data_IF_817771546571
#
_entry.id   IF_817771546571
#
_cell.length_a   1.000
_cell.length_b   1.000
_cell.length_c   1.000
_cell.angle_alpha   90.00
_cell.angle_beta   90.00
_cell.angle_gamma   90.00
#
_symmetry.space_group_name_H-M   'P 1'
#
loop_
_entity.id
_entity.type
_entity.pdbx_description
1 polymer ?
#
# COMPACT_ATOMS: atom_id res chain seq x y z
N UNK A 1 3.81 25.72 20.55
CA UNK A 1 3.17 25.84 19.33
C UNK A 1 2.70 24.24 19.14
N UNK A 2 1.85 23.53 19.00
CA UNK A 2 1.74 22.31 18.79
C UNK A 2 2.27 22.61 17.09
N UNK A 3 3.10 22.18 16.74
CA UNK A 3 3.16 21.66 15.24
C UNK A 3 2.24 20.99 14.73
N UNK A 4 1.76 21.38 13.99
CA UNK A 4 0.40 20.72 12.42
C UNK A 4 1.39 19.89 12.09
N UNK A 5 1.93 18.38 12.60
CA UNK A 5 1.96 17.07 11.60
C UNK A 5 1.42 16.54 10.77
N UNK A 6 -0.19 16.79 10.58
CA UNK A 6 -0.94 16.85 9.12
C UNK A 6 -0.30 16.59 8.00
N UNK A 7 0.77 18.17 7.45
CA UNK A 7 0.73 17.90 6.72
C UNK A 7 1.98 17.16 6.48
N UNK A 8 3.09 16.77 7.35
CA UNK A 8 4.18 15.60 7.20
C UNK A 8 3.44 14.56 7.12
N UNK A 9 2.45 13.89 8.06
CA UNK A 9 1.92 12.75 7.32
C UNK A 9 1.50 12.26 5.91
N UNK A 10 1.00 13.45 5.24
CA UNK A 10 0.26 13.22 4.43
C UNK A 10 1.02 13.54 2.63
N UNK A 11 2.36 14.12 3.39
CA UNK A 11 3.59 13.82 2.42
C UNK A 11 4.43 12.60 2.53
N UNK A 12 4.61 11.96 3.84
CA UNK A 12 4.73 10.82 3.80
C UNK A 12 3.99 9.56 2.93
N UNK A 13 2.92 9.75 3.04
CA UNK A 13 1.65 8.44 2.56
C UNK A 13 1.92 9.15 0.94
N UNK A 14 1.99 10.15 0.46
CA UNK A 14 1.74 10.27 -0.82
C UNK A 14 3.22 9.74 -1.61
N UNK A 15 4.69 10.15 -0.70
CA UNK A 15 5.96 10.11 -1.07
C UNK A 15 5.83 8.19 -1.24
N UNK A 16 5.45 7.74 0.11
CA UNK A 16 5.50 6.11 0.25
C UNK A 16 4.70 5.22 -0.84
N UNK A 17 3.65 6.30 -1.42
CA UNK A 17 2.65 5.56 -2.22
C UNK A 17 3.21 5.81 -3.96
N UNK A 18 4.41 6.90 -4.08
CA UNK A 18 4.71 7.38 -5.41
C UNK A 18 6.17 6.69 -5.41
N UNK A 19 6.33 5.90 -4.19
CA UNK A 19 7.69 4.63 -4.25
C UNK A 19 7.13 3.19 -4.38
N UNK A 20 6.32 3.53 -3.74
CA UNK A 20 5.45 1.78 -4.32
C UNK A 20 4.97 1.77 -5.84
N UNK A 21 4.71 2.71 -6.49
CA UNK A 21 4.57 2.77 -7.81
C UNK A 21 5.81 2.58 -8.81
N UNK A 22 7.12 3.37 -8.32
CA UNK A 22 7.94 3.19 -9.37
C UNK A 22 8.87 2.20 -8.78
N UNK A 23 8.88 1.29 -7.61
CA UNK A 23 9.12 0.27 -7.72
C UNK A 23 8.60 -0.94 -8.41
N UNK A 24 7.34 -0.53 -8.75
CA UNK A 24 6.89 -1.76 -9.57
C UNK A 24 7.07 -1.51 -11.20
N UNK A 25 7.04 -0.17 -11.67
CA UNK A 25 7.28 0.69 -12.80
C UNK A 25 8.62 -0.33 -13.90
N UNK A 26 8.06 -0.44 -14.83
CA UNK A 26 8.37 -1.98 -16.38
C UNK A 26 8.69 -2.67 -15.32
N UNK A 27 8.07 -3.59 -14.36
CA UNK A 27 8.10 -4.97 -13.99
C UNK A 27 7.02 -5.27 -14.45
N UNK A 28 7.23 -6.82 -15.05
CA UNK A 28 6.65 -7.74 -15.18
C UNK A 28 5.97 -8.27 -13.82
N UNK A 29 4.22 -8.88 -14.35
CA UNK A 29 3.99 -9.47 -12.98
C UNK A 29 5.09 -10.28 -12.06
N UNK A 30 5.59 -11.43 -13.12
CA UNK A 30 6.63 -12.67 -13.06
C UNK A 30 8.02 -11.92 -12.47
N UNK A 31 8.90 -11.05 -13.13
CA UNK A 31 9.79 -10.55 -12.37
C UNK A 31 9.15 -10.34 -11.22
N UNK A 32 8.24 -9.05 -10.78
CA UNK A 32 8.00 -8.95 -9.57
C UNK A 32 7.33 -10.03 -8.07
N UNK A 33 7.28 -11.26 -9.48
CA UNK A 33 7.17 -12.02 -8.03
C UNK A 33 8.53 -12.79 -7.85
N UNK A 34 9.00 -13.02 -8.51
CA UNK A 34 10.91 -13.56 -8.42
C UNK A 34 11.84 -12.28 -7.94
N UNK A 35 11.51 -11.00 -7.82
CA UNK A 35 12.27 -10.49 -7.16
C UNK A 35 11.58 -9.80 -5.58
N UNK A 36 12.04 -10.48 -4.69
CA UNK A 36 12.05 -10.14 -3.25
C UNK A 36 12.25 -9.06 -2.73
N UNK A 37 13.24 -8.33 -3.19
CA UNK A 37 13.88 -6.73 -2.64
C UNK A 37 12.78 -6.15 -3.22
N UNK A 38 12.21 -6.01 -4.40
CA UNK A 38 11.13 -5.23 -4.52
C UNK A 38 10.03 -5.22 -4.14
N UNK A 39 9.43 -6.64 -3.59
CA UNK A 39 8.25 -7.32 -2.97
C UNK A 39 8.49 -6.55 -1.76
N UNK A 40 9.55 -6.42 -0.84
CA UNK A 40 9.88 -5.99 0.69
C UNK A 40 9.72 -4.75 0.22
N UNK A 41 10.01 -4.10 -0.52
CA UNK A 41 10.46 -2.64 -0.95
C UNK A 41 8.62 -2.54 -0.78
N UNK A 42 7.81 -2.80 -2.09
CA UNK A 42 6.49 -2.08 -1.51
C UNK A 42 5.76 -2.80 -0.29
N UNK A 43 6.03 -4.05 0.30
CA UNK A 43 5.59 -3.72 1.72
C UNK A 43 5.97 -2.92 2.89
N UNK A 44 7.36 -2.19 2.36
CA UNK A 44 7.56 -1.39 3.42
C UNK A 44 6.96 0.50 3.14
N UNK A 45 6.40 0.67 1.30
CA UNK A 45 5.81 1.61 1.35
C UNK A 45 4.72 1.60 1.93
N UNK A 46 4.08 0.15 2.01
CA UNK A 46 2.70 0.27 2.85
C UNK A 46 2.00 0.34 4.24
N UNK A 47 3.52 -0.04 4.92
CA UNK A 47 3.87 0.03 6.02
C UNK A 47 3.49 1.61 6.17
N UNK A 48 4.57 2.72 6.03
CA UNK A 48 4.39 3.60 6.00
C UNK A 48 3.23 4.48 5.41
N UNK A 49 2.37 4.44 4.63
CA UNK A 49 1.32 4.64 4.23
C UNK A 49 0.58 4.71 5.82
N UNK A 50 0.14 3.25 6.18
CA UNK A 50 -0.55 2.64 7.37
C UNK A 50 -0.23 3.63 9.03
N UNK A 51 0.98 3.39 8.77
CA UNK A 51 1.31 4.18 10.50
C UNK A 51 1.10 5.78 10.00
N UNK A 52 1.19 6.37 8.98
CA UNK A 52 0.93 7.83 8.69
C UNK A 52 -0.64 7.97 8.87
N UNK A 53 -1.57 7.18 8.25
CA UNK A 53 -2.81 6.98 8.16
C UNK A 53 -3.29 7.38 9.29
N UNK A 54 -2.91 6.03 10.83
CA UNK A 54 -3.16 5.70 11.52
C UNK A 54 -3.32 7.25 12.99
N UNK A 55 -1.96 7.79 12.56
CA UNK A 55 -1.91 8.93 12.99
C UNK A 55 -2.40 10.08 12.77
N UNK A 56 -2.71 10.13 11.48
CA UNK A 56 -3.99 11.04 10.90
C UNK A 56 -5.48 10.80 11.57
N UNK A 57 -5.79 9.84 11.74
CA UNK A 57 -7.24 9.21 12.13
C UNK A 57 -7.24 9.59 14.02
N UNK A 58 -5.81 9.35 14.43
CA UNK A 58 -6.03 9.68 15.92
C UNK A 58 -5.71 10.89 16.49
N UNK A 59 -5.08 11.81 15.61
CA UNK A 59 -4.44 13.03 15.85
C UNK A 59 -5.94 14.18 15.38
N UNK A 60 -6.02 13.73 14.22
CA UNK A 60 -6.74 14.59 13.52
C UNK A 60 -8.03 13.79 12.86
N UNK A 61 -8.70 13.26 13.54
CA UNK A 61 -10.24 12.94 13.69
C UNK A 61 -11.78 13.95 12.71
N UNK A 62 -11.41 15.20 13.09
CA UNK A 62 -12.46 16.00 12.28
C UNK A 62 -11.68 15.88 10.45
N UNK A 63 -10.56 15.72 10.48
CA UNK A 63 -9.74 16.09 9.22
C UNK A 63 -10.52 15.09 8.42
N UNK A 64 -10.12 13.85 8.77
CA UNK A 64 -11.01 12.11 8.50
C UNK A 64 -12.21 12.73 8.40
N UNK A 65 -12.69 12.82 8.78
CA UNK A 65 -14.54 12.82 9.01
C UNK A 65 -14.78 13.77 7.66
N UNK A 66 -14.34 14.91 7.17
CA UNK A 66 -14.57 15.75 6.28
C UNK A 66 -13.99 15.62 5.38
N UNK A 67 -13.29 14.30 4.69
CA UNK A 67 -12.39 13.47 3.61
C UNK A 67 -13.04 12.18 3.93
N UNK A 68 -14.15 12.05 3.61
CA UNK A 68 -14.51 10.46 3.88
C UNK A 68 -14.23 9.32 2.63
N UNK A 69 -13.82 10.83 0.97
CA UNK A 69 -13.60 9.79 -0.17
C UNK A 69 -12.10 9.08 -0.21
N UNK A 70 -11.18 9.44 1.19
CA UNK A 70 -9.84 8.45 1.37
C UNK A 70 -10.31 7.03 2.02
N UNK A 71 -10.18 6.17 1.24
CA UNK A 71 -10.47 5.01 2.28
C UNK A 71 -9.47 4.46 3.39
N UNK A 72 -9.28 5.30 4.44
CA UNK A 72 -8.44 5.66 5.60
C UNK A 72 -8.35 4.10 6.17
N UNK A 73 -9.41 3.67 6.21
CA UNK A 73 -9.56 1.92 7.10
C UNK A 73 -8.56 1.24 6.55
N UNK A 74 -9.61 1.10 5.30
CA UNK A 74 -8.54 0.27 3.85
C UNK A 74 -6.80 0.71 4.00
N UNK A 75 -6.38 1.62 4.25
CA UNK A 75 -4.65 1.76 4.01
C UNK A 75 -3.92 1.13 5.45
N UNK A 76 -4.66 1.09 6.63
CA UNK A 76 -4.38 0.33 7.62
C UNK A 76 -4.36 -1.14 7.50
N UNK A 77 -5.69 -1.93 6.54
CA UNK A 77 -5.76 -3.37 6.20
C UNK A 77 -5.15 -3.40 5.29
N UNK A 78 -3.71 -2.92 4.17
CA UNK A 78 -3.42 -3.31 3.40
C UNK A 78 -2.19 -4.22 3.63
N UNK A 79 -1.57 -4.15 4.97
CA UNK A 79 -0.41 -5.27 5.54
C UNK A 79 -1.58 -6.72 5.82
N UNK A 80 -2.85 -6.97 5.94
CA UNK A 80 -3.74 -7.96 5.81
C UNK A 80 -4.24 -8.60 4.47
N UNK A 81 -4.19 -7.72 3.34
CA UNK A 81 -4.70 -8.29 1.92
C UNK A 81 -3.87 -8.77 1.18
N UNK A 82 -2.37 -8.18 1.52
CA UNK A 82 -1.33 -8.71 0.80
C UNK A 82 -0.72 -9.89 1.54
N UNK A 83 -0.81 -10.09 3.09
CA UNK A 83 -0.84 -11.81 3.44
C UNK A 83 -1.58 -12.37 2.74
N UNK A 84 -2.71 -12.07 2.04
CA UNK A 84 -3.68 -13.25 1.81
C UNK A 84 -3.79 -13.42 0.39
N UNK A 85 -3.53 -12.43 -0.42
CA UNK A 85 -2.95 -12.45 -2.02
C UNK A 85 -1.97 -12.60 -2.85
N UNK A 86 -1.15 -13.25 -1.94
CA UNK A 86 0.38 -14.16 -2.56
C UNK A 86 -0.17 -16.05 -2.40
N UNK A 87 -1.41 -15.98 -2.25
CA UNK A 87 -1.99 -17.15 -2.53
C UNK A 87 -3.65 -17.53 -3.81
N UNK A 88 -3.07 -17.07 -4.85
CA UNK A 88 -4.01 -17.25 -5.88
C UNK A 88 -2.84 -18.14 -7.01
N UNK A 89 -3.23 -19.69 -6.65
CA UNK A 89 -2.41 -20.59 -7.22
C UNK A 89 -2.13 -20.39 -9.07
N UNK A 90 -1.09 -20.51 -9.45
CA UNK A 90 -1.29 -20.81 -10.79
C UNK A 90 -1.83 -21.55 -10.88
N UNK A 91 -2.72 -21.75 -11.73
CA UNK A 91 -3.37 -22.75 -12.13
C UNK A 91 -3.29 -22.45 -13.91
N UNK A 92 -1.91 -22.88 -14.52
CA UNK A 92 -1.97 -22.74 -15.94
C UNK A 92 -2.90 -23.93 -15.90
N UNK A 93 -4.04 -24.02 -16.84
CA UNK A 93 -4.92 -25.00 -17.44
C UNK A 93 -3.76 -25.43 -18.64
N UNK A 94 -3.22 -26.45 -18.71
CA UNK A 94 -2.93 -27.06 -20.35
C UNK A 94 -4.35 -28.43 -20.70
N UNK A 95 -4.84 -27.66 -21.52
CA UNK A 95 -6.29 -28.94 -22.03
C UNK A 95 -6.44 -28.52 -23.28
N UNK A 96 -5.74 -28.83 -24.23
CA UNK A 96 -6.32 -29.75 -25.07
C UNK A 96 -7.32 -29.33 -25.90
N UNK A 97 -7.07 -28.75 -27.20
CA UNK A 97 -7.84 -29.33 -28.61
C UNK A 97 -8.26 -30.47 -28.69
N UNK A 98 -9.36 -30.80 -29.23
CA UNK A 98 -9.81 -31.11 -30.12
C UNK A 98 -11.50 -30.23 -30.73
#
# INVERSE_FOLDING_TARGET
>A
MSENRLPDYLEHMRQAATDACNFVDGLSKVDFLEDKCTQQAVIMSFIIIGEAATKVMDGYTEFTQAHPEVPWRSMLGMRNRIAHGYYTEGTCQPGHTS
#
